data_IF_838893813357
#
_entry.id   IF_838893813357
#
_cell.length_a   1.000
_cell.length_b   1.000
_cell.length_c   1.000
_cell.angle_alpha   90.00
_cell.angle_beta   90.00
_cell.angle_gamma   90.00
#
_symmetry.space_group_name_H-M   'P 1'
#
loop_
_entity.id
_entity.type
_entity.pdbx_description
1 polymer ?
#
# COMPACT_ATOMS: atom_id res chain seq x y z
N UNK A 1 -3.61 20.29 22.68
CA UNK A 1 -4.22 20.24 20.96
C UNK A 1 -4.16 19.33 20.04
N UNK A 2 -5.40 18.70 19.69
CA UNK A 2 -5.70 17.61 18.90
C UNK A 2 -5.16 17.93 17.34
N UNK A 3 -4.61 17.25 16.90
CA UNK A 3 -3.79 17.19 15.78
C UNK A 3 -4.88 17.11 14.67
N UNK A 4 -4.77 17.62 13.66
CA UNK A 4 -5.45 17.83 12.69
C UNK A 4 -5.08 18.16 11.13
N UNK A 5 -5.87 17.32 10.25
CA UNK A 5 -4.98 17.26 9.07
C UNK A 5 -6.26 17.89 7.94
N UNK A 6 -6.35 18.97 6.85
CA UNK A 6 -7.20 18.83 5.88
C UNK A 6 -6.64 18.18 4.97
N UNK A 7 -7.74 18.03 4.37
CA UNK A 7 -7.70 17.35 3.13
C UNK A 7 -8.66 18.25 2.13
N UNK A 8 -7.91 18.68 1.00
CA UNK A 8 -8.81 19.70 0.36
C UNK A 8 -8.82 19.14 -1.17
N UNK A 9 -10.04 18.20 -1.58
CA UNK A 9 -10.17 17.41 -2.88
C UNK A 9 -10.32 18.83 -4.27
N UNK A 10 -9.07 18.76 -5.08
CA UNK A 10 -9.25 19.43 -6.44
C UNK A 10 -9.29 18.52 -7.57
N UNK A 11 -9.92 16.69 -7.37
CA UNK A 11 -10.04 16.13 -8.42
C UNK A 11 -11.81 15.90 -8.75
N UNK A 12 -12.20 15.79 -9.65
CA UNK A 12 -13.42 15.39 -9.98
C UNK A 12 -13.70 13.89 -9.29
N UNK A 13 -15.02 13.80 -9.29
CA UNK A 13 -15.43 12.66 -8.41
C UNK A 13 -15.00 11.36 -9.36
N UNK A 14 -14.83 10.30 -8.92
CA UNK A 14 -14.39 8.79 -9.42
C UNK A 14 -15.80 8.70 -10.19
N UNK A 15 -15.72 8.18 -11.23
CA UNK A 15 -16.65 7.46 -12.42
C UNK A 15 -16.97 6.21 -11.82
N UNK A 16 -16.64 5.29 -11.07
CA UNK A 16 -16.67 4.34 -10.52
C UNK A 16 -16.21 4.83 -8.69
N UNK A 17 -17.99 4.65 -8.10
CA UNK A 17 -17.60 5.23 -6.78
C UNK A 17 -17.48 3.70 -5.49
N UNK A 18 -15.98 4.21 -4.69
CA UNK A 18 -16.37 4.19 -3.32
C UNK A 18 -17.03 5.52 -2.49
N UNK A 19 -18.57 5.64 -2.75
CA UNK A 19 -19.26 6.92 -2.16
C UNK A 19 -19.02 7.02 -0.55
N UNK A 20 -17.72 6.59 0.40
CA UNK A 20 -17.46 7.37 1.32
C UNK A 20 -16.88 8.69 1.32
N UNK A 21 -15.88 8.80 0.50
CA UNK A 21 -15.70 10.18 0.42
C UNK A 21 -16.13 11.31 0.18
N UNK A 22 -16.88 11.57 -0.61
CA UNK A 22 -18.33 12.18 -0.99
C UNK A 22 -18.74 12.93 0.49
N UNK A 23 -18.92 11.63 1.46
CA UNK A 23 -19.84 11.46 2.33
C UNK A 23 -19.31 12.07 3.69
N UNK A 24 -17.86 12.63 3.73
CA UNK A 24 -16.89 13.01 4.70
C UNK A 24 -17.59 14.41 5.10
N UNK A 25 -18.17 15.07 6.24
CA UNK A 25 -17.82 15.55 6.67
C UNK A 25 -17.32 17.24 6.26
N UNK A 26 -17.64 18.55 5.34
CA UNK A 26 -17.16 19.48 4.95
C UNK A 26 -16.32 19.04 3.57
N UNK A 27 -16.66 17.64 3.08
CA UNK A 27 -16.47 17.66 1.19
C UNK A 27 -16.59 18.72 0.67
N UNK A 28 -15.95 19.57 0.01
CA UNK A 28 -14.52 19.14 -0.29
C UNK A 28 -13.47 19.27 0.41
N UNK A 29 -13.63 20.16 1.40
CA UNK A 29 -12.50 20.27 2.24
C UNK A 29 -12.23 19.54 3.63
N UNK A 30 -12.06 18.57 3.89
CA UNK A 30 -12.17 17.93 5.02
C UNK A 30 -11.04 18.02 6.62
N UNK A 31 -12.14 17.64 7.57
CA UNK A 31 -10.73 17.74 8.49
C UNK A 31 -10.70 16.39 8.75
N UNK A 32 -9.82 15.68 9.49
CA UNK A 32 -9.32 14.30 9.41
C UNK A 32 -8.33 14.13 10.87
N UNK A 33 -8.48 13.38 11.56
CA UNK A 33 -7.86 13.38 12.49
C UNK A 33 -6.90 11.72 12.95
N UNK A 34 -5.14 11.46 13.10
CA UNK A 34 -5.34 10.51 13.60
C UNK A 34 -6.08 9.59 14.19
N UNK A 35 -6.48 8.24 13.98
CA UNK A 35 -6.38 7.11 14.43
C UNK A 35 -5.69 7.44 15.81
N UNK A 36 -6.66 6.67 16.73
CA UNK A 36 -5.79 6.65 17.94
C UNK A 36 -4.91 5.15 17.68
N UNK A 37 -4.99 3.91 16.96
CA UNK A 37 -4.64 2.78 17.26
C UNK A 37 -3.47 2.54 16.52
N UNK A 38 -3.18 3.85 15.37
CA UNK A 38 -1.92 3.54 15.11
C UNK A 38 -0.78 5.09 15.43
N UNK A 39 0.39 5.10 15.32
CA UNK A 39 1.07 5.83 15.38
C UNK A 39 0.89 6.98 14.02
N UNK A 40 0.88 8.12 13.99
CA UNK A 40 0.69 9.06 12.98
C UNK A 40 2.38 10.09 12.71
N UNK A 41 3.03 9.51 11.49
CA UNK A 41 4.52 9.92 11.36
C UNK A 41 5.07 11.05 10.28
N UNK A 42 3.13 12.27 10.44
CA UNK A 42 3.66 13.57 10.10
C UNK A 42 2.95 14.64 10.62
N UNK A 43 3.67 15.57 10.26
CA UNK A 43 3.02 16.99 10.99
C UNK A 43 1.81 17.33 10.40
N UNK A 44 0.69 17.71 11.38
CA UNK A 44 -0.39 18.25 11.15
C UNK A 44 -0.82 19.29 10.19
N UNK A 45 -1.04 19.27 8.76
CA UNK A 45 -0.60 20.31 7.63
C UNK A 45 -2.04 19.91 6.67
N UNK A 46 -1.71 20.87 5.68
CA UNK A 46 -3.60 20.75 4.20
C UNK A 46 -2.48 19.66 3.43
N UNK A 47 -3.47 18.66 2.89
CA UNK A 47 -3.02 17.74 1.98
C UNK A 47 -4.01 17.66 0.69
N UNK A 48 -3.49 18.62 -0.23
CA UNK A 48 -4.13 18.93 -1.89
C UNK A 48 -4.15 17.36 -2.26
N UNK A 49 -5.82 17.16 -2.40
CA UNK A 49 -5.92 15.80 -3.22
C UNK A 49 -5.93 15.98 -4.36
N UNK A 50 -4.83 15.72 -5.49
CA UNK A 50 -5.07 15.97 -7.02
C UNK A 50 -5.18 15.29 -8.21
N UNK A 51 -5.36 14.16 -7.77
CA UNK A 51 -5.22 13.01 -8.74
C UNK A 51 -5.73 11.74 -7.99
N UNK A 52 -6.56 10.72 -8.99
CA UNK A 52 -6.64 9.43 -8.28
C UNK A 52 -6.22 8.07 -9.27
N UNK A 53 -5.54 7.57 -7.90
CA UNK A 53 -4.32 6.81 -8.57
C UNK A 53 -4.90 5.27 -9.13
N UNK A 54 -6.26 5.37 -8.15
CA UNK A 54 -7.10 4.04 -8.33
C UNK A 54 -8.35 4.04 -7.87
N UNK A 55 -9.42 3.33 -8.63
CA UNK A 55 -10.92 3.12 -8.05
C UNK A 55 -11.59 1.99 -8.26
N UNK A 56 -12.55 1.82 -7.46
CA UNK A 56 -13.06 0.27 -7.50
C UNK A 56 -14.24 0.41 -6.59
N UNK A 57 -15.15 -0.09 -6.49
CA UNK A 57 -16.62 -0.17 -5.46
C UNK A 57 -16.51 -0.12 -3.89
N UNK A 58 -15.25 -0.57 -3.70
CA UNK A 58 -14.90 -0.78 -2.51
C UNK A 58 -13.79 -0.49 -1.87
N UNK A 59 -13.19 0.30 -3.21
CA UNK A 59 -11.97 1.25 -2.14
C UNK A 59 -10.95 2.32 -3.83
N UNK A 60 -10.93 3.34 -2.99
CA UNK A 60 -10.29 4.42 -3.37
C UNK A 60 -9.25 4.80 -2.90
N UNK A 61 -8.09 5.37 -4.17
CA UNK A 61 -6.68 5.67 -3.86
C UNK A 61 -6.49 6.66 -4.77
N UNK A 62 -6.25 7.91 -3.88
CA UNK A 62 -6.21 9.35 -4.59
C UNK A 62 -4.42 9.46 -4.10
N UNK A 63 -3.89 10.34 -4.99
CA UNK A 63 -2.64 11.16 -4.99
C UNK A 63 -3.21 12.03 -4.21
N UNK A 64 -1.94 12.58 -3.06
CA UNK A 64 -1.98 13.39 -2.02
C UNK A 64 -0.69 14.46 -2.30
N UNK A 65 -0.37 15.76 -2.14
CA UNK A 65 0.48 16.25 -1.81
C UNK A 65 0.54 16.78 -0.57
N UNK A 66 1.66 17.03 0.08
CA UNK A 66 1.79 17.55 1.50
C UNK A 66 2.38 19.03 1.03
N UNK A 67 2.58 20.12 2.31
CA UNK A 67 3.02 21.78 1.54
C UNK A 67 4.54 21.40 1.15
N UNK A 68 5.27 20.45 1.23
CA UNK A 68 6.54 20.20 1.01
C UNK A 68 6.64 19.56 -0.38
N UNK A 69 5.82 19.31 -0.72
CA UNK A 69 5.52 18.64 -2.35
C UNK A 69 5.87 17.02 -1.77
N UNK A 70 5.58 16.49 -0.75
CA UNK A 70 5.92 15.25 -0.79
C UNK A 70 4.57 14.41 -1.34
N UNK A 71 4.54 13.46 -2.08
CA UNK A 71 3.33 12.58 -2.75
C UNK A 71 2.72 11.56 -1.90
N UNK A 72 1.78 11.24 -1.69
CA UNK A 72 0.80 10.35 -0.61
C UNK A 72 -0.01 9.46 -1.69
N UNK A 73 -0.05 8.32 -1.05
CA UNK A 73 -1.17 7.40 -1.47
C UNK A 73 -2.25 7.49 0.07
N UNK A 74 -3.44 8.14 -0.48
CA UNK A 74 -4.78 8.28 0.60
C UNK A 74 -5.53 7.24 0.32
N UNK A 75 -5.30 5.63 0.63
CA UNK A 75 -6.59 4.70 0.94
C UNK A 75 -7.80 5.24 1.30
N UNK A 76 -8.70 4.83 0.78
CA UNK A 76 -9.91 4.59 1.55
C UNK A 76 -10.39 3.67 1.49
N UNK A 77 -11.26 3.35 2.11
CA UNK A 77 -11.58 1.71 2.25
C UNK A 77 -12.63 1.07 3.49
N UNK A 78 -13.26 -0.20 3.34
CA UNK A 78 -13.78 -0.01 5.01
C UNK A 78 -12.91 -0.11 5.67
N UNK A 79 -13.55 -0.46 7.14
CA UNK A 79 -12.77 -0.24 8.34
C UNK A 79 -12.03 -1.66 8.48
N UNK A 80 -13.17 -3.07 8.67
CA UNK A 80 -12.56 -3.91 8.13
C UNK A 80 -11.09 -4.18 7.62
N UNK A 81 -11.27 -4.04 6.41
CA UNK A 81 -10.05 -4.28 5.57
C UNK A 81 -9.28 -3.31 5.60
N UNK A 82 -9.37 -1.98 6.16
CA UNK A 82 -8.13 -1.31 6.80
C UNK A 82 -7.57 -1.87 7.91
N UNK A 83 -8.14 -2.12 8.77
CA UNK A 83 -7.12 -3.02 10.02
C UNK A 83 -6.70 -3.80 9.90
N UNK A 84 -7.11 -4.92 8.75
CA UNK A 84 -6.63 -5.97 8.48
C UNK A 84 -5.18 -5.67 7.51
N UNK A 85 -5.12 -4.83 6.68
CA UNK A 85 -3.94 -4.30 5.98
C UNK A 85 -2.96 -3.20 7.11
N UNK A 86 -3.42 -2.53 7.73
CA UNK A 86 -2.62 -2.06 8.87
C UNK A 86 -1.84 -2.17 9.57
N UNK A 87 -2.40 -3.43 9.92
CA UNK A 87 -2.24 -4.64 10.93
C UNK A 87 -1.07 -5.56 10.49
N UNK A 88 -0.41 -5.75 9.28
CA UNK A 88 0.63 -6.10 8.47
C UNK A 88 1.87 -5.01 8.34
N UNK A 89 1.36 -3.48 8.13
CA UNK A 89 2.05 -2.69 8.28
C UNK A 89 3.21 -2.74 9.81
N UNK A 90 1.72 -2.68 10.93
CA UNK A 90 2.64 -2.69 12.33
C UNK A 90 3.47 -3.98 12.58
N UNK A 91 2.76 -5.36 12.08
CA UNK A 91 4.00 -6.39 12.20
C UNK A 91 5.00 -6.54 11.47
N UNK A 92 5.04 -5.65 10.10
CA UNK A 92 6.04 -6.03 9.29
C UNK A 92 7.24 -4.94 9.59
N UNK A 93 7.15 -3.78 10.64
CA UNK A 93 7.95 -2.73 10.60
C UNK A 93 8.88 -2.60 9.15
N UNK A 94 10.18 -3.62 9.27
CA UNK A 94 11.38 -3.83 8.97
C UNK A 94 11.33 -3.52 7.40
N UNK A 95 10.32 -4.28 6.50
CA UNK A 95 9.72 -4.39 5.57
C UNK A 95 9.40 -3.31 5.27
N UNK A 96 9.13 -2.06 5.70
CA UNK A 96 8.47 -0.89 5.64
C UNK A 96 9.40 -0.60 4.54
N UNK A 97 9.18 0.58 3.31
CA UNK A 97 10.20 1.13 2.72
C UNK A 97 10.94 0.39 1.22
N UNK A 98 10.59 -1.53 1.99
CA UNK A 98 11.46 -2.20 0.65
C UNK A 98 10.55 -2.77 0.58
N UNK A 99 9.89 -4.02 0.95
CA UNK A 99 8.62 -4.69 0.24
C UNK A 99 7.51 -4.37 0.30
N UNK A 100 7.41 -3.37 1.08
CA UNK A 100 5.49 -2.60 1.44
C UNK A 100 6.16 -0.89 1.03
N UNK A 101 5.15 -0.17 1.06
CA UNK A 101 5.01 1.26 1.22
C UNK A 101 5.52 1.08 2.55
N UNK A 102 5.52 2.63 3.03
CA UNK A 102 5.82 2.98 4.41
C UNK A 102 4.29 3.76 4.69
N UNK A 103 3.67 2.97 5.83
CA UNK A 103 2.70 3.50 6.27
C UNK A 103 2.74 5.31 7.18
N UNK A 104 2.36 6.33 7.34
CA UNK A 104 2.97 7.16 7.92
C UNK A 104 1.50 6.83 8.80
N UNK A 105 0.09 6.04 8.62
CA UNK A 105 -0.68 5.89 9.46
C UNK A 105 -1.91 6.12 9.27
N UNK A 106 -2.68 6.35 10.14
CA UNK A 106 -4.50 6.10 9.72
C UNK A 106 -5.13 7.32 10.00
N UNK A 107 -5.77 8.29 9.36
CA UNK A 107 -6.87 9.66 9.54
C UNK A 107 -7.96 8.78 9.74
N UNK A 108 -9.06 9.17 10.20
CA UNK A 108 -10.10 9.51 10.54
C UNK A 108 -11.04 10.36 9.98
N UNK A 109 -11.72 10.46 9.15
CA UNK A 109 -13.13 11.51 9.23
C UNK A 109 -14.12 10.78 9.54
N UNK A 110 -15.39 11.64 9.28
CA UNK A 110 -16.71 11.30 9.73
C UNK A 110 -17.56 11.58 8.35
N UNK A 111 -18.61 10.91 8.37
CA UNK A 111 -19.99 11.61 7.43
C UNK A 111 -20.45 12.21 8.37
N UNK A 112 -21.85 12.83 7.76
CA UNK A 112 -22.87 14.02 8.56
C UNK A 112 -23.81 13.05 9.49
N UNK A 113 -23.63 11.73 9.32
CA UNK A 113 -24.15 10.39 10.72
C UNK A 113 -23.06 10.59 11.84
N UNK A 114 -22.17 10.87 11.71
CA UNK A 114 -21.18 10.89 12.58
C UNK A 114 -19.68 9.48 12.71
N UNK A 115 -20.55 8.94 11.17
CA UNK A 115 -20.10 7.21 10.87
C UNK A 115 -18.60 7.43 10.16
N UNK A 116 -17.49 6.93 11.11
CA UNK A 116 -15.86 6.78 10.59
C UNK A 116 -15.76 6.44 9.39
N UNK A 117 -15.11 7.23 8.81
CA UNK A 117 -14.26 6.42 7.63
C UNK A 117 -12.82 7.02 7.60
N UNK A 118 -12.15 5.74 7.76
CA UNK A 118 -10.89 5.71 7.88
C UNK A 118 -10.14 5.63 6.13
N UNK A 119 -9.09 6.13 6.50
CA UNK A 119 -7.74 6.93 5.17
C UNK A 119 -6.39 6.12 6.00
N UNK A 120 -6.18 5.40 4.82
CA UNK A 120 -4.68 4.94 5.24
C UNK A 120 -3.56 6.13 4.57
N UNK A 121 -2.67 6.60 5.06
CA UNK A 121 -1.82 7.61 4.34
C UNK A 121 -0.42 6.55 3.90
N UNK A 122 0.07 6.04 2.90
CA UNK A 122 0.91 5.35 2.12
C UNK A 122 1.93 6.14 1.54
N UNK A 123 2.84 5.62 1.47
CA UNK A 123 4.16 6.47 0.78
C UNK A 123 3.75 5.95 -0.73
N UNK A 124 3.51 6.74 -1.68
CA UNK A 124 3.61 7.53 -2.98
C UNK A 124 4.88 6.88 -3.99
N UNK A 125 5.03 5.10 -4.07
CA UNK A 125 6.30 5.07 -4.92
C UNK A 125 5.37 4.27 -6.21
N UNK A 126 5.92 4.83 -7.05
CA UNK A 126 6.48 4.30 -8.60
C UNK A 126 5.04 4.27 -9.33
N UNK A 127 5.03 3.58 -10.18
CA UNK A 127 3.50 3.22 -11.30
C UNK A 127 3.15 1.74 -11.02
N UNK A 128 1.85 1.22 -10.66
CA UNK A 128 1.47 0.02 -11.06
C UNK A 128 2.12 -0.85 -12.05
N UNK A 129 2.65 -1.90 -11.76
CA UNK A 129 3.41 -2.72 -13.08
C UNK A 129 2.62 -2.98 -14.11
N UNK A 130 2.60 -2.46 -14.97
CA UNK A 130 2.09 -2.75 -16.46
C UNK A 130 2.11 -4.44 -16.97
N UNK A 131 1.37 -4.59 -17.79
CA UNK A 131 1.48 -6.14 -18.40
C UNK A 131 1.04 -7.14 -17.79
N UNK A 132 1.63 -8.41 -18.06
CA UNK A 132 1.56 -9.86 -17.49
C UNK A 132 2.78 -10.42 -16.62
N UNK A 133 3.17 -10.40 -15.70
CA UNK A 133 4.39 -11.50 -14.71
C UNK A 133 4.96 -12.36 -15.74
N UNK A 134 4.04 -12.73 -17.42
CA UNK A 134 4.57 -13.59 -18.02
C UNK A 134 5.43 -13.13 -18.98
N UNK A 135 5.01 -11.44 -19.42
CA UNK A 135 5.73 -10.70 -20.42
C UNK A 135 6.74 -9.83 -20.13
N UNK A 136 7.27 -10.04 -18.80
CA UNK A 136 8.68 -9.18 -18.39
C UNK A 136 9.67 -10.30 -18.49
N UNK A 137 10.88 -9.53 -18.55
CA UNK A 137 12.55 -9.71 -18.26
C UNK A 137 12.33 -10.66 -17.41
N UNK A 138 12.94 -11.37 -17.58
CA UNK A 138 13.97 -12.78 -16.26
C UNK A 138 14.22 -11.87 -15.08
N UNK A 139 15.15 -11.04 -15.50
CA UNK A 139 15.88 -9.87 -14.60
C UNK A 139 14.73 -9.43 -13.57
N UNK A 140 13.85 -8.40 -14.12
CA UNK A 140 12.66 -8.17 -13.61
C UNK A 140 11.74 -9.09 -12.55
N UNK A 141 11.62 -10.28 -13.18
CA UNK A 141 11.03 -11.22 -12.56
C UNK A 141 11.82 -11.74 -11.20
N UNK A 142 12.69 -11.87 -11.33
CA UNK A 142 13.90 -12.21 -10.22
C UNK A 142 13.87 -11.37 -9.35
N UNK A 143 13.90 -9.82 -9.49
CA UNK A 143 13.79 -9.00 -8.64
C UNK A 143 12.43 -8.57 -7.14
N UNK A 144 11.04 -9.24 -8.35
CA UNK A 144 9.68 -9.26 -7.85
C UNK A 144 9.77 -10.58 -6.80
N UNK A 145 10.40 -11.89 -7.70
CA UNK A 145 10.15 -13.18 -6.29
C UNK A 145 11.54 -12.76 -4.96
N UNK A 146 12.64 -12.08 -5.48
CA UNK A 146 13.64 -11.71 -4.56
C UNK A 146 12.67 -10.72 -2.76
N UNK A 147 11.72 -10.06 -3.66
CA UNK A 147 10.90 -8.94 -2.71
C UNK A 147 9.92 -9.87 -1.70
N UNK A 148 9.33 -11.30 -2.62
CA UNK A 148 8.79 -12.04 -1.73
C UNK A 148 9.48 -13.17 -1.24
N UNK A 149 10.63 -13.47 -1.73
CA UNK A 149 11.76 -14.12 -0.74
C UNK A 149 11.87 -13.43 0.74
N UNK A 150 12.13 -12.09 0.37
CA UNK A 150 12.20 -11.54 1.78
C UNK A 150 11.04 -11.16 2.73
N UNK A 151 9.75 -11.04 2.30
CA UNK A 151 8.49 -10.93 2.80
C UNK A 151 8.43 -12.17 3.61
N UNK A 152 8.81 -13.35 2.49
CA UNK A 152 8.77 -15.15 3.43
C UNK A 152 9.49 -14.94 4.75
N UNK A 153 10.87 -14.31 4.25
CA UNK A 153 11.83 -15.11 5.56
C UNK A 153 11.62 -13.77 6.84
N UNK A 154 10.80 -12.52 6.78
CA UNK A 154 10.56 -11.61 7.51
C UNK A 154 9.26 -12.91 8.31
N UNK A 155 8.83 -13.52 7.68
CA UNK A 155 7.50 -14.39 8.15
C UNK A 155 6.35 -13.71 7.90
N UNK A 156 6.10 -13.06 6.54
CA UNK A 156 4.60 -12.92 5.85
C UNK A 156 4.82 -13.31 4.45
N UNK A 157 3.20 -13.45 3.97
CA UNK A 157 3.10 -14.00 3.12
C UNK A 157 1.82 -13.30 2.21
N UNK A 158 1.81 -12.69 1.03
CA UNK A 158 1.15 -11.83 0.50
C UNK A 158 -0.61 -12.14 0.48
N UNK A 159 -0.64 -13.79 -0.35
CA UNK A 159 -1.71 -14.15 -0.54
C UNK A 159 -2.53 -13.86 -1.83
N UNK A 160 -2.15 -12.28 -2.48
CA UNK A 160 -3.07 -12.55 -3.30
C UNK A 160 -2.06 -11.16 -4.07
N UNK A 161 -1.16 -11.88 -4.10
CA UNK A 161 0.08 -11.35 -5.09
C UNK A 161 -0.58 -11.66 -6.81
N UNK A 162 -0.94 -10.21 -7.73
CA UNK A 162 -0.84 -10.34 -8.80
C UNK A 162 -0.58 -9.00 -9.42
N UNK A 163 -0.18 -8.88 -10.49
CA UNK A 163 0.80 -7.49 -11.11
C UNK A 163 -0.52 -6.48 -10.84
N UNK A 164 -1.44 -6.38 -10.81
CA UNK A 164 -2.29 -5.09 -9.59
C UNK A 164 -1.51 -4.82 -8.72
N UNK A 165 -0.94 -5.68 -7.82
CA UNK A 165 -0.35 -5.47 -6.44
C UNK A 165 0.94 -5.21 -6.72
N UNK A 166 1.47 -5.01 -7.65
CA UNK A 166 3.12 -4.59 -7.86
C UNK A 166 3.02 -3.12 -7.95
N UNK A 167 4.07 -2.37 -7.58
CA UNK A 167 4.43 -1.07 -7.97
C UNK A 167 5.88 -0.96 -7.96
N UNK A 168 6.05 -0.11 -9.17
CA UNK A 168 7.29 -0.25 -10.25
C UNK A 168 8.26 0.92 -9.77
N UNK A 169 9.38 1.82 -9.45
CA UNK A 169 9.86 2.45 -9.44
C UNK A 169 11.16 2.51 -9.95
N UNK A 170 11.59 2.86 -11.50
CA UNK A 170 12.84 2.62 -11.84
C UNK A 170 13.42 0.97 -11.81
N UNK A 171 13.83 0.37 -11.22
CA UNK A 171 14.43 -1.06 -11.07
C UNK A 171 14.08 -1.69 -9.49
N UNK A 172 13.57 -0.47 -8.93
CA UNK A 172 12.51 -1.61 -7.75
C UNK A 172 11.12 -1.59 -7.53
N UNK A 173 11.13 -2.64 -6.93
CA UNK A 173 9.38 -2.81 -6.93
C UNK A 173 9.24 -3.74 -5.41
N UNK A 174 7.69 -2.88 -5.16
CA UNK A 174 6.87 -2.92 -4.04
C UNK A 174 5.68 -3.68 -3.90
N UNK A 175 4.46 -4.07 -2.94
CA UNK A 175 3.74 -4.49 -2.78
C UNK A 175 2.80 -4.27 -2.61
N UNK A 176 1.62 -3.94 -3.24
CA UNK A 176 0.51 -3.26 -2.20
C UNK A 176 -0.89 -4.26 -2.04
N UNK A 177 -1.67 -3.68 -1.04
CA UNK A 177 -3.36 -4.41 -1.00
C UNK A 177 -2.96 -5.43 0.15
N UNK A 178 -2.22 -5.57 1.33
CA UNK A 178 -1.87 -6.07 1.99
C UNK A 178 -2.93 -7.21 3.05
N UNK A 179 -4.56 -6.50 2.81
CA UNK A 179 -5.23 -7.08 3.59
C UNK A 179 -5.54 -8.66 3.54
N UNK A 180 -4.80 -9.20 2.97
CA UNK A 180 -5.19 -10.68 2.73
C UNK A 180 -3.76 -11.40 3.26
N UNK A 181 -3.02 -10.20 3.79
CA UNK A 181 -1.71 -11.38 3.85
C UNK A 181 -1.78 -11.47 5.02
N UNK A 182 -0.83 -12.62 5.34
CA UNK A 182 -1.04 -13.29 6.59
C UNK A 182 0.70 -13.56 6.80
N UNK A 183 1.01 -13.78 8.54
CA UNK A 183 2.29 -14.68 9.34
C UNK A 183 2.36 -16.44 8.83
N UNK A 184 3.67 -16.01 7.70
CA UNK A 184 4.52 -17.53 7.58
C UNK A 184 4.48 -18.16 9.04
N UNK A 185 3.66 -18.85 9.15
CA UNK A 185 4.02 -20.32 10.62
C UNK A 185 5.65 -20.71 10.93
N UNK A 186 6.18 -20.94 10.07
CA UNK A 186 7.41 -21.78 10.14
C UNK A 186 8.26 -20.98 9.56
N UNK A 187 10.08 -20.93 10.65
CA UNK A 187 11.26 -20.50 9.99
C UNK A 187 11.06 -21.08 8.85
N UNK A 188 11.73 -19.37 8.08
CA UNK A 188 11.57 -19.92 6.65
C UNK A 188 12.79 -20.01 5.80
N UNK A 189 13.21 -21.16 5.35
CA UNK A 189 14.61 -21.39 5.18
C UNK A 189 15.20 -21.28 3.50
N UNK A 190 14.30 -20.50 2.85
CA UNK A 190 14.05 -20.43 1.64
C UNK A 190 15.88 -19.19 1.46
N UNK A 191 16.66 -19.85 0.82
CA UNK A 191 17.90 -18.70 0.92
C UNK A 191 18.33 -18.69 -0.92
N UNK A 192 17.62 -19.33 -1.88
CA UNK A 192 17.84 -18.73 -3.23
C UNK A 192 17.42 -17.02 -3.34
N UNK A 193 18.38 -16.88 -4.31
CA UNK A 193 18.82 -15.28 -4.53
C UNK A 193 18.20 -15.63 -6.47
N UNK A 194 16.95 -14.79 -6.62
CA UNK A 194 16.47 -15.02 -8.19
C UNK A 194 17.23 -14.11 -9.29
N UNK A 195 18.36 -13.35 -8.16
CA UNK A 195 18.42 -12.08 -8.84
C UNK A 195 20.46 -12.63 -9.74
N UNK A 196 21.04 -13.53 -8.89
CA UNK A 196 22.27 -13.93 -9.06
C UNK A 196 21.81 -15.23 -9.91
N UNK A 197 20.89 -15.81 -10.81
CA UNK A 197 20.22 -16.66 -10.61
C UNK A 197 19.84 -16.99 -12.56
N UNK A 198 19.69 -15.98 -12.71
CA UNK A 198 18.40 -15.48 -13.63
C UNK A 198 19.20 -16.34 -14.97
N UNK A 199 20.27 -16.77 -15.34
CA UNK A 199 20.75 -18.01 -16.55
C UNK A 199 19.94 -19.34 -16.34
N UNK A 200 19.22 -19.45 -15.32
CA UNK A 200 19.56 -20.92 -14.32
C UNK A 200 17.77 -21.31 -15.60
N UNK A 201 18.01 -21.79 -16.61
CA UNK A 201 17.14 -22.23 -17.37
C UNK A 201 16.11 -23.40 -16.70
N UNK A 202 16.48 -24.20 -16.01
CA UNK A 202 15.96 -25.57 -15.60
C UNK A 202 16.33 -25.85 -13.62
N UNK A 203 14.89 -26.14 -13.39
CA UNK A 203 14.67 -26.03 -12.16
C UNK A 203 15.04 -27.17 -11.69
N UNK A 204 16.17 -27.62 -10.31
CA UNK A 204 16.68 -28.71 -10.15
C UNK A 204 15.32 -28.90 -9.03
N UNK A 205 14.37 -29.70 -8.90
CA UNK A 205 13.27 -29.98 -7.61
C UNK A 205 13.96 -30.51 -6.57
N UNK A 206 15.44 -30.91 -6.69
CA UNK A 206 15.82 -31.28 -5.72
C UNK A 206 16.89 -30.18 -4.73
N UNK A 207 17.21 -29.28 -5.77
CA UNK A 207 18.25 -27.89 -5.03
C UNK A 207 17.47 -27.87 -3.35
N UNK A 208 18.23 -27.69 -2.57
CA UNK A 208 17.97 -27.07 -0.89
C UNK A 208 17.50 -25.86 -1.13
N UNK A 209 17.47 -24.75 -1.92
CA UNK A 209 17.04 -23.40 -1.82
C UNK A 209 15.54 -23.77 -2.67
N UNK A 210 15.49 -24.65 -3.24
CA UNK A 210 14.06 -24.80 -3.66
C UNK A 210 12.61 -25.42 -2.31
#
# INVERSE_FOLDING_TARGET
MSRMFTFRFRVPLPTTHFPAVTQLDGYPVCQLRPGHDYPFHLPPQIINVVDILHSSERTVVYLGLCEDHTELALKFTDIKTMSAEAGVYDTFEGLQGSVLPKLYGVLVGKDGDGKKIPCMVLERFGNRLEGRFSDLQKTEKAKILNKLAEAHRAGSVHRDLAERNVVVQGEDYRFIDWARGKRHMSSCLWTYDFTAHTEDDDVDPTDPAV
#
